data_IF_112197721864
#
_entry.id   IF_112197721864
#
_cell.length_a   1.000
_cell.length_b   1.000
_cell.length_c   1.000
_cell.angle_alpha   90.00
_cell.angle_beta   90.00
_cell.angle_gamma   90.00
#
_symmetry.space_group_name_H-M   'P 1'
#
loop_
_entity.id
_entity.type
_entity.pdbx_description
1 polymer ?
#
# COMPACT_ATOMS: atom_id res chain seq x y z
N UNK A 1 -20.00 -7.01 3.34
CA UNK A 1 -18.91 -8.07 3.78
C UNK A 1 -17.76 -9.05 3.17
N UNK A 2 -17.77 -8.87 1.45
CA UNK A 2 -16.77 -9.10 0.70
C UNK A 2 -15.68 -8.67 -0.05
N UNK A 3 -15.27 -7.39 0.84
CA UNK A 3 -13.77 -6.63 0.74
C UNK A 3 -13.12 -7.22 1.94
N UNK A 4 -13.50 -8.06 2.41
CA UNK A 4 -12.16 -8.77 3.12
C UNK A 4 -11.74 -10.36 2.84
N UNK A 5 -12.64 -10.97 2.11
CA UNK A 5 -12.77 -12.20 1.95
C UNK A 5 -13.40 -13.04 2.60
N UNK A 6 -14.60 -12.36 3.29
CA UNK A 6 -15.37 -13.37 4.36
C UNK A 6 -14.90 -13.70 5.34
N UNK A 7 -15.52 -14.50 6.31
CA UNK A 7 -14.97 -14.18 7.84
C UNK A 7 -14.04 -15.28 8.31
N UNK A 8 -13.31 -15.63 6.83
CA UNK A 8 -11.86 -16.38 7.03
C UNK A 8 -10.79 -15.16 7.20
N UNK A 9 -10.86 -14.56 6.32
CA UNK A 9 -9.94 -13.24 6.07
C UNK A 9 -10.35 -12.44 7.09
N UNK A 10 -11.07 -12.16 7.74
CA UNK A 10 -11.56 -11.44 9.17
C UNK A 10 -10.77 -12.32 9.97
N UNK A 11 -10.46 -12.91 10.10
CA UNK A 11 -9.83 -14.36 11.19
C UNK A 11 -8.86 -14.07 10.65
N UNK A 12 -7.75 -13.92 9.46
CA UNK A 12 -6.52 -13.52 9.34
C UNK A 12 -6.37 -12.45 9.61
N UNK A 13 -7.19 -11.43 9.41
CA UNK A 13 -6.73 -10.01 9.68
C UNK A 13 -6.23 -9.96 11.68
N UNK A 14 -7.62 -10.05 11.96
CA UNK A 14 -7.57 -9.79 13.37
C UNK A 14 -6.68 -10.68 14.50
N UNK A 15 -6.39 -11.88 13.97
CA UNK A 15 -5.32 -13.48 14.81
C UNK A 15 -4.31 -12.20 15.18
N UNK A 16 -3.39 -12.07 14.11
CA UNK A 16 -2.32 -11.22 14.67
C UNK A 16 -2.10 -9.76 15.72
N UNK A 17 -3.12 -9.19 15.21
CA UNK A 17 -3.47 -8.02 16.49
C UNK A 17 -4.15 -8.53 17.80
N UNK A 18 -4.58 -9.26 17.74
CA UNK A 18 -4.96 -10.20 18.96
C UNK A 18 -4.02 -10.99 19.82
N UNK A 19 -3.21 -11.52 18.60
CA UNK A 19 -1.82 -12.25 19.85
C UNK A 19 -0.76 -10.98 19.89
N UNK A 20 -0.52 -10.22 19.44
CA UNK A 20 0.20 -8.97 19.60
C UNK A 20 0.04 -8.65 20.95
N UNK A 21 -1.21 -7.91 20.98
CA UNK A 21 -1.93 -7.42 22.19
C UNK A 21 -2.02 -8.50 23.44
N UNK A 22 -2.19 -9.73 23.26
CA UNK A 22 -2.08 -10.63 24.31
C UNK A 22 -0.68 -10.75 24.82
N UNK A 23 0.17 -11.35 23.88
CA UNK A 23 1.76 -11.37 24.40
C UNK A 23 2.18 -10.12 24.75
N UNK A 24 1.71 -8.30 24.54
CA UNK A 24 2.29 -7.55 25.14
C UNK A 24 1.88 -7.01 26.53
N UNK A 25 0.38 -7.92 26.66
CA UNK A 25 0.08 -7.53 28.20
C UNK A 25 -0.12 -8.76 28.81
N UNK A 26 0.65 -9.78 28.75
CA UNK A 26 1.27 -10.66 29.59
C UNK A 26 2.89 -10.70 29.66
N UNK A 27 3.43 -9.93 28.67
CA UNK A 27 5.29 -9.74 28.83
C UNK A 27 5.61 -8.78 29.26
N UNK A 28 4.84 -7.41 28.93
CA UNK A 28 5.11 -6.14 29.09
C UNK A 28 6.32 -5.99 27.66
N UNK A 29 6.91 -6.81 27.31
CA UNK A 29 8.20 -6.54 26.12
C UNK A 29 7.22 -6.55 25.00
N UNK A 30 7.78 -5.06 24.61
CA UNK A 30 6.69 -4.99 22.83
C UNK A 30 7.91 -5.60 21.82
N UNK A 31 9.17 -5.73 22.02
CA UNK A 31 10.01 -6.77 21.14
C UNK A 31 9.80 -7.83 20.62
N UNK A 32 9.12 -8.67 21.72
CA UNK A 32 8.79 -10.24 21.99
C UNK A 32 7.66 -10.17 21.16
N UNK A 33 6.29 -9.34 22.13
CA UNK A 33 4.99 -8.97 21.26
C UNK A 33 4.81 -8.91 19.70
N UNK A 34 5.89 -7.87 19.29
CA UNK A 34 6.09 -7.59 17.58
C UNK A 34 6.79 -8.81 16.70
N UNK A 35 8.10 -9.44 17.14
CA UNK A 35 8.39 -10.44 16.84
C UNK A 35 7.46 -11.60 17.09
N UNK A 36 6.62 -12.10 17.61
CA UNK A 36 5.71 -13.02 18.14
C UNK A 36 4.62 -12.89 16.87
N UNK A 37 3.81 -11.65 16.61
CA UNK A 37 2.96 -11.35 16.06
C UNK A 37 3.41 -11.21 14.30
N UNK A 38 4.25 -10.74 13.98
CA UNK A 38 4.91 -10.84 13.01
C UNK A 38 5.66 -12.22 12.47
N UNK A 39 5.96 -13.12 13.03
CA UNK A 39 6.23 -14.40 12.85
C UNK A 39 4.78 -15.06 12.69
N UNK A 40 3.89 -14.68 13.15
CA UNK A 40 2.59 -15.41 13.08
C UNK A 40 1.55 -14.75 11.65
N UNK A 41 1.93 -13.66 11.54
CA UNK A 41 1.23 -13.02 10.37
C UNK A 41 2.63 -13.41 9.10
N UNK A 42 3.56 -13.90 9.22
CA UNK A 42 4.40 -14.53 8.38
C UNK A 42 3.86 -15.74 7.60
N UNK A 43 3.58 -16.88 8.75
CA UNK A 43 2.94 -17.78 8.83
C UNK A 43 1.73 -18.10 8.26
N UNK A 44 1.05 -16.91 8.16
CA UNK A 44 -0.20 -17.07 7.73
C UNK A 44 -0.37 -16.34 6.22
N UNK A 45 0.76 -15.50 5.90
CA UNK A 45 0.90 -15.45 4.33
C UNK A 45 1.80 -16.42 3.76
N UNK A 46 2.78 -17.59 4.23
CA UNK A 46 3.37 -18.20 4.20
C UNK A 46 2.28 -19.05 3.46
N UNK A 47 0.98 -19.80 4.70
CA UNK A 47 0.27 -20.54 4.33
C UNK A 47 -1.08 -20.14 3.39
N UNK A 48 -1.05 -18.92 2.90
CA UNK A 48 -1.99 -17.98 1.83
C UNK A 48 -0.92 -18.82 0.33
N UNK A 49 0.68 -18.22 0.53
CA UNK A 49 1.09 -19.07 -0.67
C UNK A 49 0.99 -20.40 -0.86
N UNK A 50 1.31 -20.98 0.00
CA UNK A 50 1.32 -22.66 -0.31
C UNK A 50 -0.44 -23.17 -0.75
N UNK A 51 -1.12 -22.28 -0.83
CA UNK A 51 -2.66 -22.36 -0.58
C UNK A 51 -3.10 -21.82 -2.12
N UNK A 52 -2.30 -20.90 -2.78
CA UNK A 52 -2.64 -20.82 -4.13
C UNK A 52 -3.47 -19.39 -4.22
N UNK A 53 -3.77 -18.53 -3.58
CA UNK A 53 -4.49 -17.52 -3.57
C UNK A 53 -3.53 -16.89 -4.35
N UNK A 54 -3.84 -15.88 -4.99
CA UNK A 54 -3.15 -14.54 -6.09
C UNK A 54 -1.71 -15.47 -6.40
N UNK A 55 -1.95 -16.16 -7.74
CA UNK A 55 -0.46 -16.25 -7.97
C UNK A 55 0.18 -15.25 -8.54
N UNK A 56 -0.67 -14.37 -8.50
CA UNK A 56 0.22 -12.70 -9.02
C UNK A 56 1.18 -12.50 -8.15
N UNK A 57 1.41 -12.32 -6.92
CA UNK A 57 2.42 -12.03 -5.98
C UNK A 57 3.53 -12.84 -6.38
N UNK A 58 3.13 -14.59 -6.04
CA UNK A 58 4.73 -15.23 -5.82
C UNK A 58 5.14 -15.20 -7.51
N UNK A 59 4.71 -15.01 -8.25
CA UNK A 59 5.80 -14.73 -9.26
C UNK A 59 6.57 -13.47 -9.36
N UNK A 60 6.10 -12.47 -8.62
CA UNK A 60 6.99 -11.18 -8.44
C UNK A 60 8.16 -11.40 -7.56
N UNK A 61 8.27 -12.39 -6.79
CA UNK A 61 9.59 -12.39 -5.89
C UNK A 61 10.57 -13.19 -6.98
N UNK A 62 10.13 -14.03 -7.37
CA UNK A 62 11.04 -15.00 -8.34
C UNK A 62 11.31 -14.37 -9.19
N UNK A 63 10.69 -13.65 -9.99
CA UNK A 63 10.92 -12.42 -11.05
C UNK A 63 12.05 -11.47 -10.46
N UNK A 64 11.50 -11.18 -9.26
CA UNK A 64 12.55 -10.23 -8.78
C UNK A 64 14.12 -10.56 -8.72
N UNK A 65 13.92 -12.41 -8.46
CA UNK A 65 15.48 -12.90 -8.05
C UNK A 65 16.07 -13.10 -9.31
N UNK A 66 15.26 -13.78 -10.42
CA UNK A 66 15.91 -14.21 -11.43
C UNK A 66 16.45 -12.99 -12.22
N UNK A 67 15.74 -11.65 -12.27
CA UNK A 67 16.36 -10.42 -12.54
C UNK A 67 17.67 -9.94 -11.86
N UNK A 68 17.71 -10.18 -10.61
CA UNK A 68 18.94 -9.91 -9.97
C UNK A 68 19.89 -10.64 -10.40
N UNK A 69 19.97 -11.85 -9.87
CA UNK A 69 20.22 -13.29 -10.58
C UNK A 69 21.45 -12.62 -12.03
N UNK A 70 20.25 -12.67 -13.35
CA UNK A 70 20.78 -12.43 -14.34
C UNK A 70 22.14 -10.79 -14.36
N UNK A 71 21.74 -9.98 -13.76
CA UNK A 71 22.37 -8.69 -13.52
C UNK A 71 23.61 -8.83 -13.01
N UNK A 72 24.10 -9.70 -11.65
CA UNK A 72 25.16 -10.26 -11.16
C UNK A 72 25.76 -11.03 -12.02
N UNK A 73 25.46 -12.20 -12.54
CA UNK A 73 25.89 -13.62 -13.82
C UNK A 73 26.59 -12.56 -14.89
N UNK A 74 25.86 -11.47 -15.53
CA UNK A 74 26.22 -10.70 -16.21
C UNK A 74 27.28 -9.98 -16.33
N UNK A 75 27.24 -9.15 -15.11
CA UNK A 75 28.83 -8.58 -14.39
C UNK A 75 29.82 -8.90 -13.36
N UNK A 76 29.71 -10.24 -13.14
CA UNK A 76 30.85 -10.59 -12.46
C UNK A 76 30.72 -10.59 -10.85
N UNK A 77 30.01 -9.51 -10.53
CA UNK A 77 29.94 -8.78 -9.24
C UNK A 77 28.55 -9.23 -8.76
N UNK A 78 28.63 -10.01 -7.26
CA UNK A 78 27.57 -10.41 -6.70
C UNK A 78 26.42 -9.16 -5.98
N UNK A 79 27.19 -8.02 -5.89
CA UNK A 79 26.40 -6.54 -5.51
C UNK A 79 25.51 -5.88 -6.32
N UNK A 80 25.47 -6.99 -7.70
CA UNK A 80 24.83 -5.91 -8.82
C UNK A 80 23.40 -6.65 -8.71
N UNK A 81 23.40 -7.94 -8.15
CA UNK A 81 22.21 -8.76 -7.64
C UNK A 81 21.06 -7.90 -6.73
N UNK A 82 21.39 -6.60 -5.91
CA UNK A 82 20.50 -6.02 -5.34
C UNK A 82 20.64 -4.76 -6.37
N UNK A 83 21.01 -4.44 -7.31
CA UNK A 83 21.28 -3.01 -8.10
C UNK A 83 19.65 -2.77 -8.77
N UNK A 84 18.83 -3.67 -8.62
CA UNK A 84 17.59 -3.51 -10.10
C UNK A 84 16.33 -3.40 -8.93
N UNK A 85 16.85 -4.07 -7.56
CA UNK A 85 15.77 -3.52 -6.46
C UNK A 85 15.81 -2.03 -6.23
N UNK A 86 17.42 -1.93 -6.13
CA UNK A 86 17.60 -0.47 -5.39
C UNK A 86 17.34 0.96 -6.13
N UNK A 87 17.49 0.27 -7.80
CA UNK A 87 17.07 1.44 -8.87
C UNK A 87 15.63 1.44 -9.08
N UNK A 88 14.94 0.31 -8.62
CA UNK A 88 13.87 0.47 -8.51
C UNK A 88 12.94 1.36 -7.26
N UNK A 89 13.62 1.13 -5.94
CA UNK A 89 13.10 1.89 -5.15
C UNK A 89 13.10 3.06 -5.03
N UNK A 90 14.17 3.88 -5.70
CA UNK A 90 14.92 5.28 -5.93
C UNK A 90 14.02 5.56 -6.88
N UNK A 91 13.25 4.83 -8.04
CA UNK A 91 12.67 5.17 -8.70
C UNK A 91 11.08 5.75 -8.23
N UNK A 92 10.65 4.71 -7.68
CA UNK A 92 9.63 4.46 -6.82
C UNK A 92 9.93 6.22 -5.92
N UNK A 93 10.83 6.85 -4.85
CA UNK A 93 11.36 7.54 -4.26
C UNK A 93 10.94 8.57 -5.08
N UNK A 94 11.54 8.94 -6.13
CA UNK A 94 11.55 9.82 -7.19
C UNK A 94 10.10 10.35 -7.93
N UNK A 95 9.47 9.28 -8.34
CA UNK A 95 8.37 9.02 -8.54
C UNK A 95 7.04 10.06 -7.10
N UNK A 96 7.68 9.06 -5.84
CA UNK A 96 6.64 9.73 -5.18
C UNK A 96 6.82 11.44 -4.97
N UNK A 97 8.07 11.92 -4.85
CA UNK A 97 8.29 13.29 -4.91
C UNK A 97 7.62 14.20 -5.81
N UNK A 98 8.01 13.44 -6.75
CA UNK A 98 7.86 14.19 -8.28
C UNK A 98 6.07 14.39 -8.10
N UNK A 99 5.39 13.66 -8.25
CA UNK A 99 3.77 13.26 -8.08
C UNK A 99 3.58 14.22 -6.67
N UNK A 100 3.77 14.31 -5.86
CA UNK A 100 3.83 15.74 -4.93
C UNK A 100 4.23 16.52 -5.08
N UNK A 101 5.02 17.10 -5.63
CA UNK A 101 5.57 18.50 -6.42
C UNK A 101 4.49 19.04 -7.66
N UNK A 102 4.22 17.86 -8.28
CA UNK A 102 3.06 18.08 -9.82
C UNK A 102 1.62 18.04 -8.93
N UNK A 103 1.35 18.23 -7.47
CA UNK A 103 0.02 18.29 -6.88
C UNK A 103 -0.76 17.08 -7.40
N UNK A 104 -0.07 16.10 -7.81
CA UNK A 104 -0.88 14.84 -8.22
C UNK A 104 -0.25 13.42 -7.31
N UNK A 105 -0.48 13.77 -5.95
CA UNK A 105 -0.13 12.61 -4.69
C UNK A 105 -0.07 11.41 -5.09
N UNK A 106 0.62 10.34 -5.41
CA UNK A 106 0.21 8.88 -5.35
C UNK A 106 -0.49 8.17 -4.69
N UNK A 107 -0.13 8.35 -3.30
CA UNK A 107 -0.97 7.98 -1.88
C UNK A 107 -2.72 8.17 -2.26
N UNK A 108 -2.67 9.46 -2.90
CA UNK A 108 -4.24 9.84 -3.43
C UNK A 108 -5.00 9.23 -4.20
N UNK A 109 -3.97 8.87 -5.07
CA UNK A 109 -4.23 8.34 -6.54
C UNK A 109 -4.25 6.39 -6.20
N UNK A 110 -3.52 5.91 -5.56
CA UNK A 110 -3.89 4.72 -4.69
C UNK A 110 -4.67 4.62 -3.59
N UNK A 111 -5.24 5.36 -2.75
CA UNK A 111 -6.50 5.20 -1.42
C UNK A 111 -7.60 6.09 -2.18
N UNK A 112 -7.71 6.66 -3.56
CA UNK A 112 -8.97 7.40 -3.67
C UNK A 112 -10.10 6.22 -4.12
N UNK A 113 -9.90 4.94 -4.90
CA UNK A 113 -10.74 4.32 -5.16
C UNK A 113 -11.10 3.31 -4.21
N UNK A 114 -9.85 3.14 -3.22
CA UNK A 114 -10.25 2.55 -1.96
C UNK A 114 -11.24 2.96 -1.01
N UNK A 115 -11.42 4.33 -1.11
CA UNK A 115 -12.25 5.47 -0.42
C UNK A 115 -13.60 5.69 -0.93
N UNK A 116 -13.80 4.64 -1.69
CA UNK A 116 -14.62 5.37 -2.78
C UNK A 116 -14.90 6.78 -3.55
N UNK A 117 -13.73 7.58 -2.94
CA UNK A 117 -14.60 9.05 -3.63
C UNK A 117 -13.48 9.39 -5.01
N UNK A 118 -12.32 8.13 -4.99
CA UNK A 118 -11.58 8.62 -6.78
C UNK A 118 -10.49 9.74 -6.57
N UNK A 119 -11.24 10.67 -7.44
CA UNK A 119 -10.13 11.73 -7.78
C UNK A 119 -10.97 13.02 -6.64
N UNK A 120 -12.09 12.81 -6.44
CA UNK A 120 -12.36 14.16 -6.01
C UNK A 120 -11.92 14.80 -4.41
N UNK A 121 -11.35 14.16 -3.94
CA UNK A 121 -9.81 14.88 -2.89
C UNK A 121 -9.32 16.29 -3.69
N UNK A 122 -9.05 15.88 -4.95
CA UNK A 122 -8.04 16.86 -5.58
C UNK A 122 -8.66 18.26 -6.33
N UNK A 123 -10.38 17.89 -6.37
CA UNK A 123 -11.28 18.74 -6.07
C UNK A 123 -12.10 19.96 -5.23
N UNK A 124 -12.76 18.62 -4.77
CA UNK A 124 -13.85 19.12 -3.39
C UNK A 124 -13.49 19.13 -2.03
N UNK A 125 -11.99 18.47 -2.07
CA UNK A 125 -11.89 18.18 -0.44
C UNK A 125 -10.35 18.57 -0.22
N UNK A 126 -10.08 20.09 0.15
CA UNK A 126 -8.83 20.42 0.06
C UNK A 126 -7.65 20.08 1.18
N UNK A 127 -8.35 19.73 2.54
CA UNK A 127 -7.82 18.80 3.24
C UNK A 127 -7.13 17.52 3.46
N UNK A 128 -8.09 16.98 2.48
CA UNK A 128 -7.91 15.94 1.84
C UNK A 128 -6.40 15.37 0.95
N UNK A 129 -6.44 16.52 -0.25
CA UNK A 129 -5.20 16.91 -0.70
C UNK A 129 -4.10 17.24 -0.31
N UNK A 130 -4.15 17.94 1.01
CA UNK A 130 -2.71 17.93 2.16
C UNK A 130 -1.89 16.69 2.54
N UNK A 131 -3.17 16.02 3.16
CA UNK A 131 -3.15 14.88 3.67
C UNK A 131 -2.51 13.58 2.70
N UNK A 132 -2.92 13.58 1.74
CA UNK A 132 -2.37 12.68 0.47
C UNK A 132 -0.63 13.52 0.29
N UNK A 133 -0.85 14.63 0.10
CA UNK A 133 0.09 15.04 -0.49
C UNK A 133 1.62 14.82 1.14
N UNK A 134 1.29 14.86 2.05
CA UNK A 134 1.94 14.79 3.34
C UNK A 134 2.20 13.15 3.42
N UNK A 135 1.20 12.34 3.19
CA UNK A 135 1.78 10.72 3.13
C UNK A 135 2.85 10.76 2.28
N UNK A 136 2.56 11.39 0.62
CA UNK A 136 3.28 10.95 -0.56
C UNK A 136 4.74 11.59 -0.69
N UNK A 137 4.83 12.67 0.16
CA UNK A 137 6.20 13.18 0.67
C UNK A 137 6.62 12.19 1.49
N UNK A 138 6.00 11.71 2.50
CA UNK A 138 6.61 11.17 3.77
C UNK A 138 7.19 9.65 3.27
N UNK A 139 6.34 8.87 2.10
CA UNK A 139 6.79 7.87 1.33
C UNK A 139 7.85 7.87 0.49
N UNK A 140 7.78 9.50 -0.25
CA UNK A 140 8.97 9.87 -0.97
C UNK A 140 10.42 10.27 -0.40
N UNK A 141 10.23 10.79 0.59
CA UNK A 141 11.58 11.41 1.65
C UNK A 141 12.15 9.57 2.38
N UNK A 142 11.47 8.98 2.51
CA UNK A 142 11.67 7.36 3.98
C UNK A 142 12.29 6.79 2.37
N UNK A 143 11.67 6.44 1.49
CA UNK A 143 12.25 5.46 0.66
C UNK A 143 14.19 6.35 -0.12
N UNK A 144 13.67 7.57 -0.32
CA UNK A 144 15.01 8.43 -0.63
C UNK A 144 16.04 8.34 0.46
N UNK A 145 15.55 8.22 2.05
CA UNK A 145 16.82 8.20 2.99
C UNK A 145 17.54 6.82 2.74
N UNK A 146 16.32 5.51 2.77
CA UNK A 146 16.52 4.09 2.37
C UNK A 146 17.46 4.15 1.57
N UNK A 147 17.74 4.93 0.22
CA UNK A 147 18.28 4.98 -0.75
C UNK A 147 19.83 5.36 -1.07
N UNK A 148 20.04 6.73 -0.16
CA UNK A 148 21.06 7.17 0.38
C UNK A 148 22.02 6.83 1.54
N UNK A 149 21.38 5.72 2.01
CA UNK A 149 22.16 4.56 3.06
C UNK A 149 22.35 3.58 1.55
N UNK A 150 21.82 2.72 1.18
CA UNK A 150 22.29 1.67 0.50
C UNK A 150 23.14 2.06 -0.91
N UNK A 151 22.68 2.94 -1.71
CA UNK A 151 24.05 3.69 -2.42
C UNK A 151 25.24 3.53 -2.31
N UNK A 152 25.89 4.33 -1.37
CA UNK A 152 26.79 3.92 -0.62
C UNK A 152 27.46 3.04 -0.64
N UNK A 153 26.67 1.99 0.62
CA UNK A 153 27.54 0.78 1.05
C UNK A 153 27.53 0.37 -0.18
N UNK A 154 26.81 0.16 -1.30
CA UNK A 154 26.77 -0.41 -2.56
C UNK A 154 28.07 -0.13 -3.65
N UNK A 155 28.58 0.48 -3.26
CA UNK A 155 29.86 1.65 -4.36
C UNK A 155 31.20 1.32 -3.51
N UNK A 156 31.42 1.09 -1.76
CA UNK A 156 32.50 1.29 -1.61
C UNK A 156 32.25 -0.30 -0.28
N UNK A 157 30.87 -0.28 -0.08
CA UNK A 157 30.71 -1.78 0.83
C UNK A 157 31.27 -3.16 0.04
N UNK A 158 31.03 -4.33 0.60
CA UNK A 158 31.08 -5.49 0.17
C UNK A 158 29.46 -6.34 0.29
N UNK A 159 29.26 -6.76 -0.29
CA UNK A 159 27.81 -7.80 -0.73
C UNK A 159 27.32 -8.10 0.49
N UNK A 160 28.19 -8.52 1.68
CA UNK A 160 27.78 -9.26 3.22
C UNK A 160 27.12 -7.98 3.84
N UNK A 161 27.70 -6.92 4.09
CA UNK A 161 27.27 -5.36 4.75
C UNK A 161 25.78 -4.95 3.45
N UNK A 162 26.26 -4.85 2.50
CA UNK A 162 24.55 -4.17 1.91
C UNK A 162 23.75 -5.36 2.26
N UNK A 163 23.91 -6.76 2.26
CA UNK A 163 22.51 -7.79 2.09
C UNK A 163 21.99 -7.59 3.43
N UNK A 164 22.97 -7.31 4.45
CA UNK A 164 22.69 -7.01 5.89
C UNK A 164 21.64 -5.82 5.95
N UNK A 165 22.34 -5.18 5.59
CA UNK A 165 21.54 -3.71 5.66
C UNK A 165 20.43 -3.41 4.67
N UNK A 166 20.27 -4.00 3.73
CA UNK A 166 18.86 -4.05 2.85
C UNK A 166 17.97 -5.03 3.88
N UNK A 167 17.96 -6.21 4.19
CA UNK A 167 17.60 -6.47 5.73
C UNK A 167 17.27 -6.13 6.67
N UNK A 168 17.89 -5.29 7.00
CA UNK A 168 17.53 -4.74 8.30
C UNK A 168 16.78 -3.07 7.48
N UNK A 169 17.00 -2.40 6.84
CA UNK A 169 15.97 -1.82 5.79
C UNK A 169 14.81 -2.14 5.47
N UNK A 170 14.20 -3.21 5.70
CA UNK A 170 13.28 -3.95 5.10
C UNK A 170 12.21 -3.56 5.23
N UNK A 171 11.90 -3.30 6.48
CA UNK A 171 10.48 -3.62 7.55
C UNK A 171 10.53 -2.29 7.88
N UNK A 172 10.96 -1.58 8.24
CA UNK A 172 11.03 -0.60 9.40
C UNK A 172 10.88 0.91 8.82
N UNK A 173 11.26 1.03 7.57
CA UNK A 173 11.23 2.57 6.69
C UNK A 173 9.67 1.92 6.13
N UNK A 174 8.92 0.91 5.51
CA UNK A 174 7.97 0.57 5.36
C UNK A 174 7.12 0.86 6.65
N UNK A 175 7.16 0.14 7.71
CA UNK A 175 6.14 0.67 8.55
C UNK A 175 6.05 2.05 8.72
N UNK A 176 7.04 2.63 9.15
CA UNK A 176 7.08 4.09 9.30
C UNK A 176 6.44 4.98 8.11
N UNK A 177 6.40 4.33 6.72
CA UNK A 177 5.66 4.91 5.90
C UNK A 177 3.95 4.76 6.48
N UNK A 178 3.78 3.58 6.34
CA UNK A 178 2.30 3.21 6.75
C UNK A 178 2.30 3.92 7.76
N UNK A 179 2.32 4.14 8.89
CA UNK A 179 2.06 4.80 10.26
C UNK A 179 2.20 6.28 10.07
N UNK A 180 2.58 6.91 9.49
CA UNK A 180 2.93 8.09 8.88
C UNK A 180 1.27 8.64 7.72
N UNK A 181 1.21 7.83 6.82
CA UNK A 181 -0.13 7.78 6.38
C UNK A 181 -1.12 7.80 7.03
N UNK A 182 -1.14 6.58 7.96
CA UNK A 182 -2.44 6.66 8.75
C UNK A 182 -2.77 7.75 9.76
N UNK A 183 -1.49 8.25 10.06
CA UNK A 183 -1.30 9.83 11.33
C UNK A 183 -1.73 11.16 10.38
N UNK A 184 -1.43 10.87 9.19
CA UNK A 184 -2.38 11.93 8.40
C UNK A 184 -3.43 11.77 7.84
N UNK A 185 -4.21 10.96 7.41
CA UNK A 185 -5.65 10.54 7.15
C UNK A 185 -6.08 10.56 8.38
N UNK A 186 -5.69 10.06 9.48
CA UNK A 186 -6.48 9.86 10.97
C UNK A 186 -7.00 11.48 11.02
N UNK A 187 -6.56 12.46 10.32
CA UNK A 187 -6.53 13.90 10.66
C UNK A 187 -7.16 14.47 9.66
N UNK A 188 -7.37 14.04 8.38
CA UNK A 188 -8.18 14.33 7.68
C UNK A 188 -9.80 14.44 7.29
N UNK A 189 -10.37 15.15 7.05
CA UNK A 189 -11.56 15.31 6.39
C UNK A 189 -12.24 14.26 6.16
N UNK A 190 -13.02 13.51 6.44
CA UNK A 190 -13.68 12.04 6.01
C UNK A 190 -14.09 12.50 4.51
N UNK A 191 -14.13 11.30 3.48
CA UNK A 191 -13.96 11.08 2.61
C UNK A 191 -15.33 11.34 1.58
N UNK A 192 -15.43 11.66 0.65
CA UNK A 192 -16.66 12.01 -0.13
C UNK A 192 -16.95 10.62 -0.65
N UNK A 193 -18.09 10.27 -0.55
CA UNK A 193 -18.23 8.68 -1.13
C UNK A 193 -18.91 9.13 -2.52
N UNK A 194 -18.00 9.68 -3.51
CA UNK A 194 -18.87 9.82 -4.85
C UNK A 194 -19.43 8.79 -5.31
N UNK A 195 -19.33 7.80 -5.17
CA UNK A 195 -19.87 6.47 -5.93
C UNK A 195 -21.19 6.45 -5.48
N UNK A 196 -21.41 6.37 -4.55
CA UNK A 196 -22.92 6.81 -3.56
C UNK A 196 -23.51 7.76 -4.26
N UNK A 197 -22.94 8.82 -4.76
CA UNK A 197 -23.96 9.62 -5.26
C UNK A 197 -24.32 9.83 -7.02
N UNK A 198 -23.32 9.10 -7.17
CA UNK A 198 -23.66 8.25 -8.83
C UNK A 198 -25.12 7.91 -8.34
N UNK A 199 -24.80 6.62 -7.88
CA UNK A 199 -25.72 5.68 -7.89
C UNK A 199 -26.86 6.41 -7.11
N UNK A 200 -26.88 7.61 -6.19
CA UNK A 200 -27.99 7.92 -6.42
C UNK A 200 -28.70 8.59 -7.22
N UNK A 201 -27.77 9.75 -8.11
CA UNK A 201 -27.75 10.49 -9.29
C UNK A 201 -28.73 9.29 -10.62
N UNK A 202 -28.37 7.82 -10.46
CA UNK A 202 -28.91 6.89 -11.53
C UNK A 202 -30.49 6.41 -10.83
N UNK A 203 -30.49 6.31 -9.92
CA UNK A 203 -31.87 5.83 -8.76
C UNK A 203 -33.03 6.87 -9.14
N UNK A 204 -32.24 8.65 -9.10
CA UNK A 204 -33.45 9.41 -9.32
C UNK A 204 -33.87 9.50 -10.97
N UNK A 205 -32.78 9.41 -11.22
CA UNK A 205 -32.87 9.51 -13.01
C UNK A 205 -34.15 8.45 -13.67
N UNK A 206 -33.56 7.39 -12.83
CA UNK A 206 -34.48 5.46 -13.25
C UNK A 206 -35.99 6.47 -12.91
N UNK A 207 -36.25 6.30 -11.71
CA UNK A 207 -37.27 7.18 -10.82
C UNK A 207 -38.10 8.04 -11.99
N UNK A 208 -37.57 9.12 -12.23
CA UNK A 208 -38.00 10.33 -13.37
C UNK A 208 -38.64 9.62 -14.22
N UNK A 209 -37.82 8.60 -15.04
CA UNK A 209 -37.85 7.94 -16.57
C UNK A 209 -39.28 7.42 -16.16
N UNK A 210 -39.21 6.11 -15.36
CA UNK A 210 -40.53 5.79 -14.93
C UNK A 210 -41.48 6.10 -14.75
N UNK A 211 -41.25 7.37 -14.32
CA UNK A 211 -42.66 8.67 -14.06
C UNK A 211 -43.38 8.79 -15.23
N UNK A 212 -42.28 9.30 -16.23
CA UNK A 212 -42.70 10.06 -17.47
C UNK A 212 -43.32 8.58 -18.08
N UNK A 213 -42.69 7.61 -18.20
CA UNK A 213 -43.09 6.28 -18.87
C UNK A 213 -44.67 5.97 -18.45
N UNK A 214 -44.47 6.14 -17.36
CA UNK A 214 -45.87 6.05 -16.44
C UNK A 214 -47.13 6.66 -16.99
N UNK A 215 -46.73 8.19 -16.83
CA UNK A 215 -47.82 9.43 -17.70
C UNK A 215 -47.95 9.43 -18.75
N UNK A 216 -46.79 8.96 -20.13
CA UNK A 216 -47.39 8.66 -20.98
C UNK A 216 -48.45 7.67 -21.25
N UNK A 217 -48.30 6.26 -20.70
CA UNK A 217 -49.09 5.33 -20.73
C UNK A 217 -50.12 5.68 -19.99
N UNK A 218 -50.77 6.97 -19.17
CA UNK A 218 -51.92 7.34 -19.07
C UNK A 218 -52.65 7.75 -20.10
N UNK A 219 -51.77 8.29 -20.88
CA UNK A 219 -52.78 9.50 -21.70
C UNK A 219 -52.61 8.96 -23.23
N UNK A 220 -52.71 7.43 -23.15
CA UNK A 220 -53.14 6.97 -24.45
C UNK A 220 -55.02 6.33 -24.18
N UNK A 221 -55.32 6.92 -25.08
CA UNK A 221 -56.74 6.15 -24.72
C UNK A 221 -57.29 5.32 -25.34
#
# INVERSE_FOLDING_TARGET
MEAFGGVRGMVDTTVPGLVFVLVYTVGRDLHTAAVAALGLSVLLALARLVRRETLKHAFSGVFGVAIGAVFAMMSGDAKNFYLPGMLYTLGLAVAYCLSAVLRFPLIGVLLGPLMRENLSWRTRNPGRLKAYTKATWAWGLVLLGKSAILFPIYFWGDVTQLGWVKVALGIPPLLLCVYLTYVFLAKAPPPIDVIAEMEAEEAAEREREEARGNAAARTEP
#
